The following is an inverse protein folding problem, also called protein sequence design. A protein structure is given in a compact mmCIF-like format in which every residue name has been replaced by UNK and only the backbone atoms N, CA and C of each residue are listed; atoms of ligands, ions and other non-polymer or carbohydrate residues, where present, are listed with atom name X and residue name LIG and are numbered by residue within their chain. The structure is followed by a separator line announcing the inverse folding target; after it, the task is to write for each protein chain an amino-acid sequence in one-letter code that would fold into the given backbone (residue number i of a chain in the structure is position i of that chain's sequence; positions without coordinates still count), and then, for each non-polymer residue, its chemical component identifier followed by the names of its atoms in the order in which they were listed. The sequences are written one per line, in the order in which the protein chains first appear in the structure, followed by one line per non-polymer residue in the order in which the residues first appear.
data_IF_445662849533
#
_entry.id   IF_445662849533
#
_cell.length_a   1.000
_cell.length_b   1.000
_cell.length_c   1.000
_cell.angle_alpha   90.00
_cell.angle_beta   90.00
_cell.angle_gamma   90.00
#
_symmetry.space_group_name_H-M   'P 1'
#
loop_
_entity.id
_entity.type
_entity.pdbx_description
1 polymer ?
#
# COMPACT_ATOMS: atom_id res chain seq x y z
N UNK A 1 11.80 -7.28 -4.13
CA UNK A 1 11.07 -7.86 -3.10
C UNK A 1 11.83 -7.72 -1.80
N UNK A 2 11.49 -6.75 -0.54
CA UNK A 2 11.61 -6.44 1.05
C UNK A 2 12.21 -8.04 1.20
N UNK A 3 12.10 -8.78 1.26
CA UNK A 3 11.88 -10.34 2.10
C UNK A 3 13.09 -10.80 1.28
N UNK A 4 13.80 -10.88 0.51
CA UNK A 4 14.77 -11.57 -0.91
C UNK A 4 16.16 -10.37 -0.12
N UNK A 5 17.45 -11.28 -0.41
CA UNK A 5 18.66 -10.77 -0.13
C UNK A 5 18.98 -10.24 -1.42
N UNK A 6 20.30 -9.39 -2.08
CA UNK A 6 20.45 -8.93 -3.09
C UNK A 6 21.32 -9.93 -3.89
N UNK A 7 22.00 -10.92 -2.77
CA UNK A 7 22.26 -12.08 -3.78
C UNK A 7 21.14 -13.03 -4.36
N UNK A 8 20.35 -13.19 -3.34
CA UNK A 8 18.99 -13.25 -3.90
C UNK A 8 17.96 -12.77 -4.79
N UNK A 9 18.19 -11.67 -5.55
CA UNK A 9 17.64 -11.54 -6.22
C UNK A 9 17.37 -10.07 -6.32
N UNK A 10 17.31 -9.04 -5.08
CA UNK A 10 16.87 -7.93 -5.10
C UNK A 10 17.77 -6.98 -5.51
N UNK A 11 17.20 -6.04 -6.45
CA UNK A 11 18.57 -4.79 -7.05
C UNK A 11 18.04 -3.33 -6.46
N UNK A 12 17.03 -3.03 -5.93
CA UNK A 12 16.98 -1.60 -5.10
C UNK A 12 17.51 -2.07 -3.43
N UNK A 13 17.44 -0.38 -2.88
CA UNK A 13 17.36 -0.83 -1.73
C UNK A 13 16.31 -1.11 -0.85
N UNK A 14 16.39 -1.30 0.49
CA UNK A 14 15.51 -1.92 1.51
C UNK A 14 14.34 -0.76 1.37
N UNK A 15 14.30 0.46 1.30
CA UNK A 15 13.56 1.95 0.84
C UNK A 15 13.29 1.75 -0.42
N UNK A 16 13.45 1.06 -1.26
CA UNK A 16 12.44 1.14 -2.91
C UNK A 16 12.21 -0.32 -2.81
N UNK A 17 12.35 -1.49 -1.83
CA UNK A 17 11.47 -2.68 -2.41
C UNK A 17 10.33 -2.63 -1.51
N UNK A 18 9.53 -3.43 -2.33
CA UNK A 18 7.96 -3.64 -1.74
C UNK A 18 7.94 -5.22 -1.06
N UNK A 19 7.13 -5.73 -0.78
CA UNK A 19 6.97 -6.60 0.38
C UNK A 19 5.81 -7.18 -0.32
N UNK A 20 6.28 -8.56 -0.84
CA UNK A 20 5.05 -9.32 -1.59
C UNK A 20 5.09 -8.89 -3.22
N UNK A 21 5.59 -8.14 -4.28
CA UNK A 21 5.31 -7.63 -5.09
C UNK A 21 5.22 -8.50 -6.31
N UNK A 22 3.79 -7.77 -6.81
CA UNK A 22 2.99 -8.82 -7.86
C UNK A 22 3.31 -8.04 -9.47
N UNK A 23 2.23 -8.85 -10.38
CA UNK A 23 2.77 -7.66 -11.88
C UNK A 23 2.05 -6.70 -11.89
N UNK A 24 0.48 -6.96 -11.63
CA UNK A 24 -0.47 -5.80 -11.60
C UNK A 24 0.45 -5.05 -10.98
N UNK A 25 0.32 -4.51 -9.39
CA UNK A 25 1.19 -3.33 -8.78
C UNK A 25 2.29 -2.73 -9.12
N UNK A 26 3.25 -3.88 -10.16
CA UNK A 26 4.50 -3.61 -10.56
C UNK A 26 3.83 -2.66 -11.97
N UNK A 27 2.87 -2.84 -12.57
CA UNK A 27 2.34 -2.51 -14.21
C UNK A 27 2.20 -0.86 -14.01
N UNK A 28 1.10 -0.73 -12.46
CA UNK A 28 0.53 -0.19 -12.07
C UNK A 28 1.30 1.31 -11.72
N UNK A 29 2.46 0.73 -10.48
CA UNK A 29 3.26 1.69 -9.87
C UNK A 29 3.93 2.45 -11.57
N UNK A 30 4.23 1.43 -12.61
CA UNK A 30 4.96 1.85 -13.14
C UNK A 30 4.55 3.33 -14.49
N UNK A 31 3.71 2.75 -14.40
CA UNK A 31 2.04 3.79 -15.13
C UNK A 31 2.04 5.20 -14.69
N UNK A 32 1.67 4.67 -13.04
CA UNK A 32 1.64 6.23 -12.43
C UNK A 32 3.17 6.48 -12.32
N UNK A 33 4.20 6.29 -12.68
CA UNK A 33 5.91 6.93 -12.92
C UNK A 33 5.78 7.76 -14.47
N UNK A 34 5.19 7.41 -15.18
CA UNK A 34 4.70 7.78 -16.45
C UNK A 34 5.37 6.94 -17.97
N UNK A 35 5.87 5.78 -17.20
CA UNK A 35 6.47 4.56 -18.34
C UNK A 35 5.21 4.31 -19.43
N UNK A 36 5.05 4.67 -20.33
CA UNK A 36 4.01 4.26 -21.75
C UNK A 36 5.07 2.96 -22.75
N UNK A 37 6.03 3.11 -23.03
CA UNK A 37 6.21 1.77 -23.89
C UNK A 37 6.78 0.76 -22.89
N UNK A 38 6.02 0.12 -22.53
CA UNK A 38 6.16 -1.38 -21.38
C UNK A 38 4.84 -2.46 -22.21
N UNK A 39 5.87 -3.60 -21.37
CA UNK A 39 4.88 -4.87 -21.96
C UNK A 39 4.76 -5.87 -20.95
N UNK A 40 3.72 -6.43 -20.54
CA UNK A 40 3.51 -7.42 -19.40
C UNK A 40 3.71 -9.14 -20.22
N UNK A 41 4.61 -9.77 -19.16
CA UNK A 41 4.28 -11.09 -19.42
C UNK A 41 4.22 -12.04 -18.58
N UNK A 42 2.95 -12.29 -17.94
CA UNK A 42 2.60 -13.01 -16.97
C UNK A 42 3.23 -14.65 -16.66
N UNK A 43 3.31 -14.82 -17.79
CA UNK A 43 4.06 -16.49 -17.75
C UNK A 43 5.09 -16.93 -17.17
N UNK A 44 6.25 -15.80 -17.47
CA UNK A 44 7.73 -15.46 -17.33
C UNK A 44 8.14 -16.17 -15.59
N UNK A 45 8.82 -16.84 -15.45
CA UNK A 45 9.68 -17.50 -14.64
C UNK A 45 11.27 -17.14 -14.43
N UNK A 46 11.75 -16.51 -13.30
CA UNK A 46 12.86 -16.09 -13.05
C UNK A 46 13.94 -17.52 -13.19
N UNK A 47 15.20 -17.45 -13.78
CA UNK A 47 16.24 -18.18 -13.53
C UNK A 47 16.55 -18.71 -11.91
N UNK A 48 16.71 -18.16 -11.13
CA UNK A 48 16.48 -18.85 -9.68
C UNK A 48 15.58 -19.68 -9.44
N UNK A 49 13.83 -19.39 -9.87
CA UNK A 49 12.66 -20.37 -8.90
C UNK A 49 12.15 -20.70 -10.32
N UNK A 50 12.40 -21.74 -11.12
CA UNK A 50 12.10 -22.12 -12.81
C UNK A 50 10.09 -22.05 -12.46
N UNK A 51 9.71 -22.68 -11.48
CA UNK A 51 8.46 -22.68 -11.20
C UNK A 51 7.75 -21.55 -10.09
N UNK A 52 8.42 -20.26 -10.08
CA UNK A 52 7.83 -19.45 -9.86
C UNK A 52 7.03 -18.66 -11.06
N UNK A 53 6.01 -18.62 -11.77
CA UNK A 53 5.48 -18.01 -13.03
C UNK A 53 5.45 -16.81 -12.10
N UNK A 54 5.83 -15.70 -11.54
CA UNK A 54 5.53 -14.52 -10.97
C UNK A 54 5.15 -13.47 -12.10
N UNK A 55 5.61 -13.43 -13.42
CA UNK A 55 5.50 -12.73 -14.19
C UNK A 55 6.68 -11.96 -14.21
N UNK A 56 7.08 -10.78 -15.84
CA UNK A 56 7.35 -10.00 -16.17
C UNK A 56 7.40 -8.92 -16.37
N UNK A 57 7.84 -7.64 -16.29
CA UNK A 57 7.80 -6.42 -16.70
C UNK A 57 8.87 -5.95 -17.72
N UNK A 58 8.57 -5.93 -18.98
CA UNK A 58 9.44 -5.32 -20.23
C UNK A 58 9.49 -4.27 -20.21
N UNK A 59 10.58 -3.26 -20.01
CA UNK A 59 10.35 -1.65 -19.99
C UNK A 59 11.77 -1.15 -21.57
N UNK A 60 11.25 -0.50 -22.05
CA UNK A 60 11.70 -0.21 -23.03
C UNK A 60 12.69 1.45 -22.71
N UNK A 61 14.28 0.99 -22.84
CA UNK A 61 14.86 1.51 -22.21
C UNK A 61 14.90 3.45 -22.85
N UNK A 62 15.13 3.71 -23.96
CA UNK A 62 14.41 4.66 -24.80
C UNK A 62 13.36 5.41 -24.58
N UNK A 63 12.50 4.62 -24.73
CA UNK A 63 10.75 5.15 -23.20
C UNK A 63 10.98 5.64 -22.32
N UNK A 64 11.33 4.91 -21.36
CA UNK A 64 11.76 5.56 -20.11
C UNK A 64 12.61 6.17 -19.88
N UNK A 65 13.67 6.67 -20.68
CA UNK A 65 14.49 7.97 -20.96
C UNK A 65 13.70 8.95 -21.08
N UNK A 66 13.05 8.75 -21.74
CA UNK A 66 12.30 10.22 -22.55
C UNK A 66 10.58 9.93 -21.55
N UNK A 67 9.99 9.10 -21.48
CA UNK A 67 8.86 9.36 -20.50
C UNK A 67 9.09 9.72 -18.73
N UNK A 68 10.17 9.32 -18.19
CA UNK A 68 10.69 9.58 -16.84
C UNK A 68 11.66 10.14 -16.48
N UNK A 69 12.70 10.37 -17.93
CA UNK A 69 14.09 10.90 -17.09
C UNK A 69 15.30 9.93 -16.76
N UNK A 70 14.70 9.25 -16.85
CA UNK A 70 15.54 7.68 -15.92
C UNK A 70 16.55 7.11 -17.45
N UNK A 71 17.74 7.06 -17.17
CA UNK A 71 18.77 6.12 -18.09
C UNK A 71 19.29 4.81 -17.72
N UNK A 72 19.10 4.78 -17.00
CA UNK A 72 19.73 3.38 -15.67
C UNK A 72 18.47 2.44 -15.43
N UNK A 73 19.13 1.17 -15.31
CA UNK A 73 17.93 0.47 -15.37
C UNK A 73 17.42 0.23 -13.59
N UNK A 74 18.79 0.16 -13.17
CA UNK A 74 18.45 0.84 -11.70
C UNK A 74 17.25 1.91 -10.95
N UNK A 75 17.95 2.78 -12.01
CA UNK A 75 17.44 4.16 -11.69
C UNK A 75 15.91 4.05 -12.00
N UNK A 76 15.09 3.07 -12.82
CA UNK A 76 13.63 3.02 -12.90
C UNK A 76 13.39 2.10 -12.01
N UNK A 77 13.76 1.08 -11.76
CA UNK A 77 13.81 0.36 -10.71
C UNK A 77 13.32 0.72 -9.05
N UNK A 78 14.49 1.83 -9.09
CA UNK A 78 14.02 2.74 -7.53
C UNK A 78 12.96 3.60 -7.59
N UNK A 79 12.52 4.30 -8.78
CA UNK A 79 11.65 5.44 -9.30
C UNK A 79 10.02 4.64 -9.47
N UNK A 80 10.42 3.46 -9.73
CA UNK A 80 9.01 2.83 -9.36
C UNK A 80 8.75 1.83 -8.05
N UNK A 81 9.91 1.95 -7.49
CA UNK A 81 9.91 0.98 -6.51
C UNK A 81 9.31 2.21 -5.10
N UNK A 82 10.05 3.23 -5.19
CA UNK A 82 10.04 4.36 -4.58
C UNK A 82 7.89 4.57 -4.49
N UNK A 83 7.49 5.15 -5.94
CA UNK A 83 6.35 5.64 -6.30
C UNK A 83 5.45 4.33 -5.44
N UNK A 84 5.50 2.88 -5.82
CA UNK A 84 4.93 2.01 -5.35
C UNK A 84 4.55 1.55 -3.74
N UNK A 85 5.49 2.33 -2.72
CA UNK A 85 6.08 2.04 -1.77
C UNK A 85 4.56 3.28 -1.48
N UNK A 86 5.11 4.46 -1.77
CA UNK A 86 4.22 5.88 -1.66
C UNK A 86 2.37 5.37 -1.47
N UNK A 87 2.42 4.73 -2.71
CA UNK A 87 0.84 4.52 -3.18
C UNK A 87 0.17 3.58 -1.99
N UNK A 88 1.03 2.31 -1.39
CA UNK A 88 0.96 1.86 -0.61
C UNK A 88 0.28 2.21 0.67
N UNK A 89 1.45 3.29 0.89
CA UNK A 89 1.39 4.10 2.51
C UNK A 89 0.23 4.70 2.64
N UNK A 90 -0.45 5.58 0.71
CA UNK A 90 -1.63 6.24 0.93
C UNK A 90 -2.63 5.47 0.89
N UNK A 91 -2.82 4.59 0.51
CA UNK A 91 -3.48 2.96 0.92
C UNK A 91 -3.88 2.96 2.13
N UNK A 92 -2.71 2.74 2.91
CA UNK A 92 -3.05 2.04 4.38
C UNK A 92 -3.69 3.33 5.13
N UNK A 93 -3.10 4.15 4.77
CA UNK A 93 -3.05 5.49 5.53
C UNK A 93 -4.65 6.05 5.26
N UNK A 94 -5.53 6.18 4.38
CA UNK A 94 -6.42 6.30 3.98
C UNK A 94 -7.45 5.10 4.55
N UNK A 95 -7.21 4.22 4.64
CA UNK A 95 -7.79 2.93 4.93
C UNK A 95 -7.72 2.77 6.87
N UNK A 96 -6.93 3.64 7.14
CA UNK A 96 -6.46 3.58 8.98
C UNK A 96 -7.74 5.19 8.96
N UNK A 97 -8.01 6.02 8.61
CA UNK A 97 -8.26 6.92 8.86
C UNK A 97 -10.02 6.61 8.94
N UNK A 98 -10.32 6.87 9.90
CA UNK A 98 -11.75 6.86 10.32
C UNK A 98 -12.24 7.66 9.18
N UNK A 99 -13.60 7.34 8.77
CA UNK A 99 -14.80 7.49 7.42
C UNK A 99 -14.66 9.11 8.85
N UNK A 100 -14.80 10.36 8.02
CA UNK A 100 -14.91 11.33 8.92
C UNK A 100 -16.33 11.58 8.96
N UNK A 101 -17.18 12.10 9.67
CA UNK A 101 -18.65 12.01 10.09
C UNK A 101 -19.21 12.64 8.76
N UNK A 102 -20.01 12.41 7.97
CA UNK A 102 -21.00 12.89 7.52
C UNK A 102 -21.50 14.64 7.77
N UNK A 103 -20.58 15.97 7.56
CA UNK A 103 -21.36 17.03 8.19
C UNK A 103 -22.68 17.47 7.43
N UNK A 104 -23.24 16.63 8.94
CA UNK A 104 -24.56 17.34 8.44
C UNK A 104 -24.78 18.50 9.42
N UNK A 105 -24.86 19.53 9.01
CA UNK A 105 -24.88 21.34 9.62
C UNK A 105 -26.02 20.99 9.80
N UNK A 106 -26.89 21.17 11.37
CA UNK A 106 -28.22 21.55 11.48
C UNK A 106 -28.73 20.87 12.77
N UNK A 107 -28.63 21.85 13.98
CA UNK A 107 -29.73 22.10 14.93
C UNK A 107 -30.30 20.82 15.61
N UNK A 108 -29.38 20.76 16.91
CA UNK A 108 -30.61 20.78 18.21
C UNK A 108 -29.87 20.30 19.89
N UNK A 109 -29.06 21.77 19.92
CA UNK A 109 -28.98 21.52 21.14
C UNK A 109 -29.63 21.62 22.58
N UNK A 110 -30.93 20.49 22.99
CA UNK A 110 -31.35 20.78 23.91
C UNK A 110 -30.89 19.69 25.23
N UNK A 111 -31.08 20.83 26.09
CA UNK A 111 -29.94 20.48 27.72
C UNK A 111 -31.88 19.76 28.20
N UNK A 112 -31.65 19.54 29.52
CA UNK A 112 -32.57 18.45 30.53
C UNK A 112 -32.04 17.24 30.23
N UNK A 113 -32.20 16.20 31.24
CA UNK A 113 -32.44 16.57 33.07
C UNK A 113 -31.27 15.87 33.97
N UNK A 114 -30.53 16.36 34.24
CA UNK A 114 -30.51 15.72 35.81
C UNK A 114 -31.33 15.26 36.36
N UNK A 115 -31.29 13.63 37.07
CA UNK A 115 -32.63 13.19 38.05
C UNK A 115 -31.38 12.23 38.94
N UNK A 116 -31.35 13.60 40.11
CA UNK A 116 -30.68 13.02 41.16
C UNK A 116 -31.89 12.34 42.35
N UNK A 117 -32.02 10.85 42.12
CA UNK A 117 -33.24 10.22 42.66
C UNK A 117 -32.36 9.28 43.82
N UNK A 118 -32.55 9.62 44.90
CA UNK A 118 -32.03 9.22 46.44
C UNK A 118 -32.48 7.67 46.74
N UNK A 119 -31.30 6.95 46.81
CA UNK A 119 -31.45 6.23 48.32
C UNK A 119 -32.46 5.21 48.45
N UNK A 120 -32.27 3.56 48.12
CA UNK A 120 -32.56 3.06 49.26
C UNK A 120 -31.89 1.25 48.98
N UNK A 121 -31.28 0.79 49.53
CA UNK A 121 -31.31 -0.32 50.60
C UNK A 121 -31.48 -1.54 49.39
N UNK A 122 -30.70 -2.54 49.09
CA UNK A 122 -31.28 -3.91 49.51
C UNK A 122 -29.90 -5.02 49.39
N UNK A 123 -29.12 -4.43 50.47
CA UNK A 123 -27.92 -6.05 51.00
C UNK A 123 -28.66 -7.50 49.67
N UNK A 124 -28.21 -8.19 49.40
CA UNK A 124 -27.84 -9.59 49.84
C UNK A 124 -26.38 -10.08 49.42
N UNK A 125 -25.85 -10.51 50.17
CA UNK A 125 -24.50 -11.04 50.08
C UNK A 125 -25.30 -12.58 50.37
N UNK A 126 -24.05 -13.95 50.02
CA UNK A 126 -23.86 -15.26 49.91
C UNK A 126 -24.26 -15.97 48.40
N UNK A 127 -23.64 -16.79 47.43
CA UNK A 127 -22.08 -17.62 48.00
C UNK A 127 -23.14 -18.97 47.99
N UNK A 128 -22.61 -19.64 47.43
CA UNK A 128 -21.60 -20.96 47.11
C UNK A 128 -22.20 -21.57 45.57
#
# INVERSE_FOLDING_TARGET
DVRRSRRSGRRVSKDASVKKPDLEGLYNAARAVGLRKIKREANAARPSDPHAREGRLIVSRSGAEADAGASSKEEIMQLIGTTWREQRKKEHEQAKKPASPRKQSGKSSSGQAKSKGRSSSRRRSFKR
#
